data_IF_221737387178
#
_entry.id   IF_221737387178
#
_cell.length_a   1.000
_cell.length_b   1.000
_cell.length_c   1.000
_cell.angle_alpha   90.00
_cell.angle_beta   90.00
_cell.angle_gamma   90.00
#
_symmetry.space_group_name_H-M   'P 1'
#
loop_
_entity.id
_entity.type
_entity.pdbx_description
1 polymer ?
#
# COMPACT_ATOMS: atom_id res chain seq x y z
N UNK A 1 1.67 -3.35 -58.81
CA UNK A 1 1.39 -3.70 -59.74
C UNK A 1 1.99 -3.75 -61.10
N UNK A 2 3.54 -4.34 -61.84
CA UNK A 2 4.02 -4.01 -62.46
C UNK A 2 3.30 -5.23 -63.91
N UNK A 3 2.81 -4.77 -64.42
CA UNK A 3 2.39 -5.95 -65.83
C UNK A 3 4.45 -5.73 -66.42
N UNK A 4 4.56 -7.21 -66.53
CA UNK A 4 5.53 -7.36 -67.22
C UNK A 4 5.52 -8.42 -68.36
N UNK A 5 5.01 -7.88 -69.54
CA UNK A 5 4.82 -8.32 -70.37
C UNK A 5 6.19 -9.48 -71.29
N UNK A 6 6.19 -10.45 -71.61
CA UNK A 6 7.42 -11.24 -71.84
C UNK A 6 7.25 -10.95 -72.87
N UNK A 7 8.74 -10.20 -73.60
CA UNK A 7 8.79 -10.03 -75.42
C UNK A 7 9.22 -11.88 -75.88
N UNK A 8 8.88 -12.39 -75.32
CA UNK A 8 9.01 -13.79 -76.57
C UNK A 8 8.07 -13.61 -77.99
N UNK A 9 8.78 -13.19 -79.09
CA UNK A 9 8.06 -12.97 -79.98
C UNK A 9 7.82 -14.56 -81.12
N UNK A 10 6.42 -14.29 -80.50
CA UNK A 10 5.61 -15.66 -81.38
C UNK A 10 4.41 -15.05 -81.72
N UNK A 11 4.03 -14.87 -83.32
CA UNK A 11 3.22 -14.74 -84.22
C UNK A 11 1.88 -14.42 -83.57
N UNK A 12 1.76 -13.23 -84.15
CA UNK A 12 0.23 -11.99 -84.15
C UNK A 12 -0.65 -12.52 -84.74
N UNK A 13 -0.89 -14.21 -84.71
CA UNK A 13 -2.27 -14.19 -85.62
C UNK A 13 -3.11 -15.79 -84.54
N UNK A 14 -3.59 -14.56 -83.77
CA UNK A 14 -4.74 -15.00 -82.69
C UNK A 14 -5.95 -15.22 -83.75
N UNK A 15 -6.43 -16.12 -84.94
CA UNK A 15 -7.63 -16.22 -85.40
C UNK A 15 -8.82 -16.88 -84.64
N UNK A 16 -8.19 -17.57 -83.68
CA UNK A 16 -9.20 -18.33 -82.64
C UNK A 16 -9.82 -17.73 -81.62
N UNK A 17 -11.04 -18.32 -81.40
CA UNK A 17 -11.43 -17.52 -79.81
C UNK A 17 -11.06 -17.90 -78.50
N UNK A 18 -9.84 -18.45 -78.38
CA UNK A 18 -9.26 -19.15 -77.39
C UNK A 18 -8.11 -18.59 -76.86
N UNK A 19 -7.57 -17.20 -77.08
CA UNK A 19 -6.77 -16.70 -76.90
C UNK A 19 -7.68 -16.06 -75.28
N UNK A 20 -7.01 -17.07 -74.18
CA UNK A 20 -7.28 -16.67 -72.70
C UNK A 20 -6.49 -16.38 -72.24
N UNK A 21 -5.80 -15.02 -72.12
CA UNK A 21 -5.05 -14.38 -71.44
C UNK A 21 -4.82 -14.79 -70.00
N UNK A 22 -4.17 -15.91 -69.89
CA UNK A 22 -4.34 -16.59 -68.26
C UNK A 22 -3.07 -15.99 -67.75
N UNK A 23 -2.95 -15.19 -67.01
CA UNK A 23 -1.71 -15.02 -66.10
C UNK A 23 -1.43 -15.71 -65.51
N UNK A 24 -0.64 -16.37 -65.56
CA UNK A 24 0.00 -17.60 -64.46
C UNK A 24 0.61 -16.70 -63.58
N UNK A 25 -0.07 -16.38 -62.19
CA UNK A 25 0.92 -16.28 -61.30
C UNK A 25 1.65 -17.28 -60.53
N UNK A 26 2.94 -17.83 -61.34
CA UNK A 26 3.54 -18.62 -60.51
C UNK A 26 4.57 -18.00 -59.19
N UNK A 27 4.52 -18.43 -57.99
CA UNK A 27 5.12 -18.28 -57.04
C UNK A 27 4.75 -17.00 -56.02
N UNK A 28 3.63 -17.04 -56.13
CA UNK A 28 3.20 -16.38 -55.23
C UNK A 28 3.88 -16.34 -53.63
N UNK A 29 5.06 -15.82 -53.03
CA UNK A 29 5.61 -16.21 -52.20
C UNK A 29 4.99 -15.15 -51.03
N UNK A 30 3.35 -15.32 -50.06
CA UNK A 30 3.55 -14.21 -49.35
C UNK A 30 4.77 -14.29 -47.81
N UNK A 31 5.09 -13.20 -47.98
CA UNK A 31 6.18 -13.06 -46.99
C UNK A 31 4.92 -14.01 -45.80
N UNK A 32 5.88 -14.56 -44.88
CA UNK A 32 5.20 -15.22 -43.54
C UNK A 32 4.01 -14.37 -42.91
N UNK A 33 2.73 -13.91 -42.92
CA UNK A 33 1.64 -13.31 -42.02
C UNK A 33 2.10 -13.69 -40.92
N UNK A 34 2.64 -12.90 -40.05
CA UNK A 34 3.55 -12.71 -38.36
C UNK A 34 2.10 -12.28 -38.24
N UNK A 35 0.89 -13.17 -37.68
CA UNK A 35 -0.03 -12.95 -36.76
C UNK A 35 0.38 -12.53 -35.35
N UNK A 36 0.62 -11.12 -35.58
CA UNK A 36 0.70 -10.52 -34.13
C UNK A 36 -0.83 -11.46 -33.74
N UNK A 37 -0.33 -12.08 -32.63
CA UNK A 37 -1.06 -12.33 -31.93
C UNK A 37 -1.74 -10.97 -31.02
N UNK A 38 -2.88 -10.73 -31.12
CA UNK A 38 -3.54 -9.80 -30.65
C UNK A 38 -3.35 -9.94 -29.01
N UNK A 39 -2.32 -10.07 -28.87
CA UNK A 39 -2.04 -9.56 -27.05
C UNK A 39 -3.01 -8.86 -26.49
N UNK A 40 -4.02 -9.27 -25.63
CA UNK A 40 -5.10 -8.72 -24.74
C UNK A 40 -4.43 -8.50 -23.55
N UNK A 41 -4.32 -7.13 -23.70
CA UNK A 41 -3.36 -6.51 -22.73
C UNK A 41 -4.20 -6.50 -21.28
N UNK A 42 -3.89 -6.96 -20.48
CA UNK A 42 -4.50 -7.46 -18.83
C UNK A 42 -4.82 -8.88 -19.01
N UNK A 43 -4.93 -9.40 -20.03
CA UNK A 43 -4.88 -10.66 -19.95
C UNK A 43 -3.80 -12.24 -19.54
N UNK A 44 -3.60 -12.01 -18.34
CA UNK A 44 -2.14 -12.42 -17.28
C UNK A 44 -2.20 -13.56 -17.32
N UNK A 45 -3.29 -14.60 -17.27
CA UNK A 45 -3.58 -15.89 -17.27
C UNK A 45 -3.61 -16.62 -18.77
N UNK A 46 -3.51 -15.80 -20.01
CA UNK A 46 -3.99 -16.23 -21.23
C UNK A 46 -4.92 -17.28 -21.57
N UNK A 47 -6.42 -16.77 -20.95
CA UNK A 47 -7.35 -17.59 -21.01
C UNK A 47 -8.21 -16.50 -22.68
N UNK A 48 -7.91 -15.23 -22.92
CA UNK A 48 -8.30 -14.67 -23.48
C UNK A 48 -9.56 -13.85 -23.02
N UNK A 49 -9.79 -13.59 -21.49
CA UNK A 49 -11.26 -13.32 -20.90
C UNK A 49 -10.53 -12.07 -19.65
N UNK A 50 -10.50 -11.24 -19.88
CA UNK A 50 -10.27 -10.11 -18.76
C UNK A 50 -11.43 -10.11 -17.58
N UNK A 51 -10.88 -10.94 -16.21
CA UNK A 51 -11.72 -10.96 -15.45
C UNK A 51 -10.83 -11.04 -14.17
N UNK A 52 -10.98 -11.53 -13.18
CA UNK A 52 -10.85 -11.32 -12.12
C UNK A 52 -9.02 -12.24 -11.54
N UNK A 53 -9.59 -13.32 -12.30
CA UNK A 53 -8.14 -14.46 -12.63
C UNK A 53 -6.95 -13.76 -13.02
N UNK A 54 -6.98 -13.18 -13.85
CA UNK A 54 -6.05 -12.24 -14.26
C UNK A 54 -5.51 -11.41 -13.35
N UNK A 55 -6.29 -10.54 -12.39
CA UNK A 55 -5.96 -10.21 -10.77
C UNK A 55 -4.81 -10.71 -10.01
N UNK A 56 -5.71 -11.87 -9.93
CA UNK A 56 -4.79 -12.97 -9.06
C UNK A 56 -3.59 -13.38 -9.82
N UNK A 57 -3.53 -13.44 -11.42
CA UNK A 57 -2.11 -13.82 -11.90
C UNK A 57 -1.08 -13.00 -11.89
N UNK A 58 -1.41 -11.40 -11.67
CA UNK A 58 -0.63 -10.67 -11.70
C UNK A 58 -0.30 -10.27 -10.29
N UNK A 59 -1.26 -9.85 -8.98
CA UNK A 59 -0.70 -10.40 -7.96
C UNK A 59 0.24 -11.64 -7.63
N UNK A 60 0.22 -12.45 -8.04
CA UNK A 60 1.27 -13.49 -8.37
C UNK A 60 2.41 -13.36 -8.39
N UNK A 61 2.52 -12.22 -9.44
CA UNK A 61 4.05 -11.62 -10.33
C UNK A 61 4.60 -10.70 -9.35
N UNK A 62 3.47 -9.66 -8.69
CA UNK A 62 4.29 -9.23 -7.89
C UNK A 62 4.88 -9.44 -6.77
N UNK A 63 4.14 -10.80 -6.11
CA UNK A 63 4.74 -11.54 -5.27
C UNK A 63 5.68 -12.08 -5.26
N UNK A 64 6.48 -12.17 -6.60
CA UNK A 64 7.39 -12.99 -6.97
C UNK A 64 7.18 -14.53 -7.44
N UNK A 65 5.62 -15.02 -6.62
CA UNK A 65 5.61 -16.22 -6.81
C UNK A 65 5.64 -17.14 -8.38
N UNK A 66 5.55 -16.14 -9.25
CA UNK A 66 5.19 -15.97 -10.96
C UNK A 66 6.33 -15.10 -11.73
N UNK A 67 6.96 -15.15 -12.81
CA UNK A 67 7.98 -14.33 -13.26
C UNK A 67 6.63 -13.47 -13.82
N UNK A 68 7.42 -12.72 -13.82
CA UNK A 68 6.22 -11.54 -14.48
C UNK A 68 6.47 -11.41 -16.18
N UNK A 69 4.88 -11.23 -16.32
CA UNK A 69 5.02 -11.28 -18.13
C UNK A 69 4.87 -9.83 -18.45
N UNK A 70 5.47 -8.87 -18.81
CA UNK A 70 5.54 -7.70 -19.26
C UNK A 70 4.36 -7.17 -20.66
N UNK A 71 4.29 -8.30 -21.36
CA UNK A 71 3.43 -7.80 -22.37
C UNK A 71 1.86 -8.17 -22.01
N UNK A 72 1.61 -8.92 -21.02
CA UNK A 72 0.24 -8.86 -20.82
C UNK A 72 -0.27 -7.74 -19.77
N UNK A 73 1.23 -7.43 -18.89
CA UNK A 73 0.48 -7.38 -17.12
C UNK A 73 1.31 -5.90 -16.81
N UNK A 74 1.74 -5.34 -17.85
CA UNK A 74 2.75 -3.85 -17.41
C UNK A 74 1.62 -3.57 -18.42
N UNK A 75 0.40 -2.77 -17.60
CA UNK A 75 -0.75 -1.83 -18.42
C UNK A 75 -0.32 -0.17 -18.17
N UNK A 76 0.34 -0.11 -17.66
CA UNK A 76 1.01 1.43 -17.64
C UNK A 76 1.90 1.74 -18.71
N UNK A 77 2.86 0.40 -19.03
CA UNK A 77 3.82 0.42 -19.29
C UNK A 77 5.48 1.14 -19.47
N UNK A 78 5.55 1.22 -17.90
CA UNK A 78 6.50 1.65 -16.77
C UNK A 78 7.83 0.35 -16.88
N UNK A 79 7.86 -0.54 -17.49
CA UNK A 79 8.91 -2.21 -17.20
C UNK A 79 8.91 -2.80 -16.12
N UNK A 80 7.75 -2.16 -15.44
CA UNK A 80 7.57 -3.55 -13.88
C UNK A 80 6.13 -3.54 -13.91
N UNK A 81 5.87 -4.90 -13.38
CA UNK A 81 4.62 -5.63 -13.10
C UNK A 81 4.35 -5.10 -11.35
N UNK A 82 3.95 -4.65 -11.32
CA UNK A 82 4.09 -3.58 -10.20
C UNK A 82 2.09 -3.62 -9.35
N UNK A 83 1.90 -2.79 -7.86
CA UNK A 83 0.42 -2.74 -7.76
C UNK A 83 -0.41 -1.99 -8.35
N UNK A 84 -0.05 -1.08 -8.99
CA UNK A 84 -0.52 0.16 -9.79
C UNK A 84 -0.98 -0.80 -11.40
N UNK A 85 -0.48 -1.57 -11.49
CA UNK A 85 -1.46 -2.54 -12.47
C UNK A 85 -2.12 -3.24 -12.42
N UNK A 86 -2.44 -3.34 -11.58
CA UNK A 86 -3.25 -4.52 -10.82
C UNK A 86 -4.40 -3.44 -10.79
N UNK A 87 -4.29 -1.98 -10.18
CA UNK A 87 -5.23 -1.37 -10.20
C UNK A 87 -5.75 -0.68 -11.34
N UNK A 88 -4.67 -0.52 -12.55
CA UNK A 88 -5.42 -0.62 -13.73
C UNK A 88 -6.40 -1.12 -14.44
N UNK A 89 -5.87 -2.73 -14.01
CA UNK A 89 -6.69 -3.93 -14.24
C UNK A 89 -8.09 -3.98 -14.04
N UNK A 90 -7.96 -3.53 -12.54
CA UNK A 90 -9.11 -3.45 -11.85
C UNK A 90 -10.27 -2.40 -12.63
N UNK A 91 -9.72 -1.47 -12.73
CA UNK A 91 -10.40 -0.32 -13.72
C UNK A 91 -10.91 -0.73 -14.66
N UNK A 92 -10.42 -1.34 -15.90
CA UNK A 92 -10.96 -2.13 -16.77
C UNK A 92 -12.22 -2.99 -16.37
N UNK A 93 -12.11 -4.09 -15.46
CA UNK A 93 -13.00 -5.21 -15.55
C UNK A 93 -14.36 -4.71 -14.35
N UNK A 94 -13.88 -3.56 -13.72
CA UNK A 94 -15.12 -2.95 -12.74
C UNK A 94 -15.90 -1.97 -13.50
N UNK A 95 -15.63 -1.14 -14.33
CA UNK A 95 -15.84 -0.41 -15.59
C UNK A 95 -16.67 0.87 -14.28
N UNK A 96 -15.45 1.64 -13.85
CA UNK A 96 -15.52 2.42 -12.69
C UNK A 96 -16.12 3.63 -13.37
N UNK A 97 -17.57 3.87 -12.80
CA UNK A 97 -18.39 4.78 -12.67
C UNK A 97 -18.95 5.11 -11.07
N UNK A 98 -18.46 5.81 -10.08
CA UNK A 98 -18.63 6.13 -9.06
C UNK A 98 -17.84 5.84 -7.77
N UNK A 99 -16.01 6.16 -8.20
CA UNK A 99 -15.75 6.40 -6.82
C UNK A 99 -15.86 7.13 -5.69
N UNK A 100 -15.25 7.69 -4.87
CA UNK A 100 -14.58 8.27 -4.01
C UNK A 100 -13.73 9.06 -4.45
N UNK A 101 -13.30 10.50 -3.71
CA UNK A 101 -12.01 11.43 -4.85
C UNK A 101 -10.98 10.42 -4.10
N UNK A 102 -10.24 10.34 -5.28
CA UNK A 102 -8.69 10.06 -4.70
C UNK A 102 -8.06 10.33 -3.60
N UNK A 103 -7.22 9.51 -3.29
CA UNK A 103 -6.47 10.32 -1.98
C UNK A 103 -4.87 10.80 -3.13
N UNK A 104 -4.56 11.71 -2.63
CA UNK A 104 -3.34 12.57 -2.67
C UNK A 104 -2.12 12.39 -1.86
N UNK A 105 -2.05 11.70 -0.32
CA UNK A 105 -1.19 11.56 -0.01
C UNK A 105 -1.38 10.38 1.14
N UNK A 106 -1.21 9.47 1.58
CA UNK A 106 -0.79 8.57 2.74
C UNK A 106 -0.08 9.13 3.87
N UNK A 107 -0.58 8.52 5.01
CA UNK A 107 0.50 8.39 6.31
C UNK A 107 0.37 7.07 6.77
N UNK A 108 1.41 6.76 7.15
CA UNK A 108 1.89 5.13 7.49
C UNK A 108 2.14 5.24 8.90
N UNK A 109 1.67 4.44 9.54
CA UNK A 109 1.57 4.72 11.36
C UNK A 109 2.40 3.08 11.46
N UNK A 110 3.76 2.85 11.96
CA UNK A 110 4.48 1.58 12.11
C UNK A 110 3.89 1.54 13.94
N UNK A 111 3.46 0.39 13.94
CA UNK A 111 3.23 -0.02 15.41
C UNK A 111 3.66 -1.20 15.96
N UNK A 112 4.39 -1.90 16.87
CA UNK A 112 4.97 -2.87 17.84
C UNK A 112 4.17 -3.87 17.33
N UNK A 113 2.81 -3.74 16.73
CA UNK A 113 2.19 -4.96 16.42
C UNK A 113 1.14 -4.70 14.97
N UNK A 114 2.00 -4.41 14.21
CA UNK A 114 1.85 -3.71 12.95
C UNK A 114 1.65 -2.79 12.05
N UNK A 115 1.38 -2.45 10.73
CA UNK A 115 1.58 -1.28 10.46
C UNK A 115 0.00 -0.83 9.76
N UNK A 116 -0.32 0.34 9.89
CA UNK A 116 -1.35 0.72 9.75
C UNK A 116 -1.17 2.19 8.59
N UNK A 117 -2.23 2.20 7.69
CA UNK A 117 -2.70 3.71 6.53
C UNK A 117 -3.67 4.22 6.71
N UNK A 118 -3.18 5.55 6.60
CA UNK A 118 -4.44 6.39 6.41
C UNK A 118 -4.21 7.54 5.61
N UNK A 119 -5.43 7.57 4.36
CA UNK A 119 -5.25 8.69 3.45
C UNK A 119 -6.32 9.73 3.37
N UNK A 120 -6.13 11.08 2.31
CA UNK A 120 -7.36 11.61 2.68
C UNK A 120 -7.50 11.48 1.59
N UNK A 121 -8.21 10.34 0.61
CA UNK A 121 -9.11 9.84 -0.10
C UNK A 121 -9.07 8.11 -0.08
N UNK A 122 -9.49 7.88 -1.50
CA UNK A 122 -9.44 6.48 -1.56
C UNK A 122 -8.01 6.08 -2.05
N UNK A 123 -7.87 4.79 -1.39
CA UNK A 123 -6.98 3.65 -1.62
C UNK A 123 -6.88 2.72 -2.35
N UNK A 124 -6.04 2.43 -3.53
CA UNK A 124 -6.21 1.64 -4.45
C UNK A 124 -5.67 0.03 -3.88
N UNK A 125 -4.67 0.31 -4.11
CA UNK A 125 -3.42 -0.48 -3.20
C UNK A 125 -2.75 -0.55 -2.36
N UNK A 126 -2.18 -1.13 -1.72
CA UNK A 126 -0.74 -0.93 -0.82
C UNK A 126 -0.02 -2.26 -1.49
N UNK A 127 1.40 -2.07 -1.37
CA UNK A 127 2.15 -3.04 -1.99
C UNK A 127 3.27 -2.96 -0.79
N UNK A 128 4.04 -3.53 0.32
CA UNK A 128 5.07 -3.43 1.38
C UNK A 128 5.75 -4.66 0.86
N UNK A 129 7.75 -3.90 1.39
CA UNK A 129 8.50 -5.24 1.06
C UNK A 129 9.49 -5.13 2.76
N UNK A 130 8.98 -5.98 3.51
CA UNK A 130 9.47 -5.92 5.55
C UNK A 130 10.92 -6.77 5.26
N UNK A 131 11.53 -6.29 6.25
CA UNK A 131 12.62 -7.37 6.64
C UNK A 131 12.30 -7.75 8.15
N UNK A 132 12.85 -8.41 8.64
CA UNK A 132 12.24 -9.23 9.64
C UNK A 132 13.72 -10.99 9.84
N UNK A 133 13.31 -11.68 11.11
CA UNK A 133 13.85 -12.43 11.43
C UNK A 133 13.28 -14.06 11.31
N UNK A 134 13.88 -15.04 10.60
CA UNK A 134 13.80 -15.86 10.56
C UNK A 134 12.23 -16.82 11.03
N UNK A 135 11.38 -16.62 10.75
CA UNK A 135 9.97 -17.46 11.54
C UNK A 135 8.78 -16.37 11.94
N UNK A 136 9.27 -15.49 10.95
CA UNK A 136 8.33 -14.71 11.17
C UNK A 136 7.19 -14.68 10.80
N UNK A 137 5.66 -14.30 11.49
CA UNK A 137 4.63 -14.35 10.80
C UNK A 137 3.46 -13.07 11.22
N UNK A 138 2.63 -12.87 10.26
CA UNK A 138 1.78 -11.84 10.33
C UNK A 138 0.73 -12.09 9.73
N UNK A 139 -0.64 -11.52 9.89
CA UNK A 139 -1.39 -11.72 9.99
C UNK A 139 -2.07 -10.61 8.67
N UNK A 140 -2.54 -10.41 7.58
CA UNK A 140 -3.23 -9.23 6.50
C UNK A 140 -4.43 -9.27 7.36
N UNK A 141 -4.62 -7.66 6.91
CA UNK A 141 -6.46 -6.97 6.75
C UNK A 141 -7.24 -8.09 6.35
N UNK A 142 -8.52 -8.56 6.75
CA UNK A 142 -9.44 -9.48 5.91
C UNK A 142 -10.40 -8.27 5.32
N UNK A 143 -10.56 -7.27 5.52
CA UNK A 143 -10.87 -5.86 5.02
C UNK A 143 -10.52 -5.75 3.59
N UNK A 144 -10.32 -5.88 2.64
CA UNK A 144 -10.01 -6.30 1.75
C UNK A 144 -10.25 -6.89 0.59
N UNK A 145 -10.28 -6.08 -1.07
CA UNK A 145 -10.47 -6.65 -2.22
C UNK A 145 -10.15 -8.32 -2.17
N UNK A 146 -8.50 -7.78 -2.29
CA UNK A 146 -7.35 -8.96 -1.87
C UNK A 146 -6.75 -8.61 -1.48
N UNK A 147 -5.94 -9.69 -0.44
CA UNK A 147 -5.13 -9.30 0.58
C UNK A 147 -3.92 -11.33 0.44
N UNK A 148 -3.09 -10.75 -0.03
CA UNK A 148 -1.71 -11.92 -0.31
C UNK A 148 -0.35 -11.50 0.33
N UNK A 149 0.38 -12.40 0.93
CA UNK A 149 2.12 -12.17 0.75
C UNK A 149 2.62 -13.70 0.69
N UNK A 150 4.26 -13.34 0.43
CA UNK A 150 5.19 -14.27 0.26
C UNK A 150 6.29 -13.88 1.40
N UNK A 151 6.05 -14.38 2.06
CA UNK A 151 8.22 -14.74 2.83
C UNK A 151 8.82 -15.38 2.45
N UNK A 152 10.12 -15.28 2.07
CA UNK A 152 11.35 -15.88 1.79
C UNK A 152 12.65 -15.67 2.87
N UNK A 153 12.41 -16.35 3.29
CA UNK A 153 13.57 -16.58 4.81
C UNK A 153 13.49 -15.40 5.66
N UNK A 154 13.65 -13.75 5.69
CA UNK A 154 13.95 -12.78 5.99
C UNK A 154 13.35 -11.57 5.49
N UNK A 155 12.72 -11.89 4.56
CA UNK A 155 11.80 -10.75 3.54
C UNK A 155 10.20 -11.34 3.05
N UNK A 156 9.26 -10.18 3.86
CA UNK A 156 8.26 -10.39 3.33
C UNK A 156 8.10 -9.62 2.37
N UNK A 157 7.24 -10.05 1.31
CA UNK A 157 6.30 -8.98 0.16
C UNK A 157 5.25 -9.38 0.31
N UNK A 158 4.06 -8.15 0.89
CA UNK A 158 3.12 -8.11 1.11
C UNK A 158 1.54 -7.38 -0.27
N UNK A 159 0.68 -7.47 -0.01
CA UNK A 159 -0.33 -6.63 -1.50
C UNK A 159 -1.57 -6.89 -0.79
N UNK A 160 -2.16 -5.63 -0.08
CA UNK A 160 -3.57 -5.58 0.00
C UNK A 160 -4.00 -4.66 -1.23
N UNK A 161 -5.00 -4.81 -1.61
CA UNK A 161 -5.70 -4.18 -3.15
C UNK A 161 -7.24 -4.13 -2.29
N UNK A 162 -7.64 -2.84 -2.60
CA UNK A 162 -8.99 -1.69 -2.31
C UNK A 162 -8.82 -2.17 -0.87
N UNK A 163 -8.28 -1.54 -0.16
CA UNK A 163 -8.58 -1.61 1.76
C UNK A 163 -9.57 -1.11 2.09
N UNK A 164 -10.51 -1.77 2.94
CA UNK A 164 -12.01 -1.22 3.50
C UNK A 164 -11.38 -0.18 4.95
N UNK A 165 -10.25 -1.02 5.59
CA UNK A 165 -9.85 -0.79 6.76
C UNK A 165 -8.56 -0.11 6.55
N UNK A 166 -7.97 0.81 7.70
CA UNK A 166 -6.56 1.67 7.72
C UNK A 166 -5.65 0.34 8.56
N UNK A 167 -5.94 -0.88 9.16
CA UNK A 167 -5.19 -1.34 9.16
C UNK A 167 -4.48 -2.63 8.49
N UNK A 168 -3.52 -2.66 7.71
CA UNK A 168 -2.90 -3.30 6.68
C UNK A 168 -2.63 -5.42 7.25
N UNK A 169 -1.59 -5.09 8.14
CA UNK A 169 -1.04 -6.09 8.71
C UNK A 169 -1.33 -5.91 10.56
N UNK A 170 -1.27 -7.31 11.05
CA UNK A 170 -1.04 -7.34 12.52
C UNK A 170 0.18 -8.56 12.20
N UNK A 171 1.12 -7.88 13.69
CA UNK A 171 1.94 -9.33 13.76
C UNK A 171 2.36 -9.72 15.08
N UNK A 172 2.71 -10.21 15.93
CA UNK A 172 3.42 -10.17 17.29
C UNK A 172 5.10 -9.94 17.38
N UNK A 173 6.06 -10.07 16.22
CA UNK A 173 7.26 -10.00 15.56
C UNK A 173 7.80 -9.38 15.42
N UNK A 174 9.31 -8.92 15.59
CA UNK A 174 9.73 -7.31 15.30
C UNK A 174 10.29 -7.31 13.42
N UNK A 175 9.84 -6.32 13.16
CA UNK A 175 10.14 -6.44 11.64
C UNK A 175 10.31 -4.93 11.45
N UNK A 176 10.57 -4.44 10.04
CA UNK A 176 11.34 -3.09 9.24
C UNK A 176 10.61 -2.69 8.30
N UNK A 177 10.12 -2.00 7.58
CA UNK A 177 9.47 -1.73 6.66
C UNK A 177 10.16 -0.99 5.70
N UNK A 178 11.04 -1.72 4.76
CA UNK A 178 12.22 -1.67 3.74
C UNK A 178 11.53 -0.72 2.86
N UNK A 179 10.49 -1.13 1.97
CA UNK A 179 9.82 -0.28 0.90
C UNK A 179 7.95 -0.21 1.03
N UNK A 180 7.25 1.13 0.73
CA UNK A 180 5.73 1.24 0.78
C UNK A 180 5.77 1.78 -0.13
N UNK A 181 4.78 1.35 -1.61
CA UNK A 181 3.59 1.33 -2.53
C UNK A 181 3.02 2.08 -2.19
N UNK A 182 1.93 2.69 -1.95
CA UNK A 182 0.42 3.06 -2.27
C UNK A 182 0.16 4.09 -3.40
N UNK A 183 -1.02 3.19 -4.06
CA UNK A 183 -1.54 3.77 -5.30
C UNK A 183 -3.05 4.00 -4.61
N UNK A 184 -3.41 5.52 -5.58
CA UNK A 184 -4.79 5.93 -5.68
C UNK A 184 -5.45 4.98 -6.93
N UNK A 185 -6.51 5.23 -7.92
CA UNK A 185 -7.34 4.63 -9.02
C UNK A 185 -6.16 5.02 -10.36
N UNK A 186 -4.80 5.77 -10.57
CA UNK A 186 -4.32 6.09 -11.67
C UNK A 186 -3.00 6.07 -11.26
N UNK A 187 -2.68 6.35 -10.11
CA UNK A 187 -1.08 6.29 -9.87
C UNK A 187 -0.38 6.53 -8.22
N UNK A 188 0.47 6.37 -8.29
CA UNK A 188 1.74 6.48 -6.52
C UNK A 188 1.22 7.37 -6.36
N UNK A 189 0.63 7.13 -5.17
CA UNK A 189 0.78 8.55 -4.01
C UNK A 189 1.80 8.51 -3.16
N UNK A 190 2.12 9.78 -2.79
CA UNK A 190 3.12 9.85 -1.51
C UNK A 190 2.46 9.23 -0.33
N UNK A 191 3.87 8.55 0.36
CA UNK A 191 3.60 8.21 1.61
C UNK A 191 4.66 9.00 3.19
N UNK A 192 4.12 9.23 3.74
CA UNK A 192 4.92 9.82 4.72
C UNK A 192 4.88 8.95 6.41
N UNK A 193 5.81 8.49 6.71
CA UNK A 193 5.66 7.98 8.24
C UNK A 193 5.63 9.07 9.51
N UNK A 194 4.67 8.02 9.83
CA UNK A 194 4.09 9.51 11.15
C UNK A 194 4.90 9.18 12.23
N UNK A 195 5.36 10.53 12.10
CA UNK A 195 6.36 11.35 13.41
C UNK A 195 5.90 11.42 14.58
N UNK A 196 5.61 10.45 15.35
CA UNK A 196 5.35 11.32 16.43
C UNK A 196 6.61 11.83 17.85
N UNK A 197 6.49 12.82 17.83
CA UNK A 197 7.34 13.58 18.37
C UNK A 197 7.06 13.21 20.23
N UNK A 198 7.98 13.24 20.96
CA UNK A 198 7.96 13.38 22.73
C UNK A 198 7.47 14.41 22.74
N UNK A 199 6.20 14.57 23.77
CA UNK A 199 5.52 15.80 24.15
C UNK A 199 4.35 15.25 25.59
N UNK A 200 4.28 16.09 26.31
CA UNK A 200 3.29 16.29 27.41
C UNK A 200 2.31 17.32 27.22
N UNK A 201 1.36 17.13 27.01
CA UNK A 201 0.01 18.51 26.49
C UNK A 201 -0.26 19.32 28.03
N UNK A 202 -0.40 20.38 28.04
CA UNK A 202 -1.02 20.88 28.76
C UNK A 202 -2.42 20.01 29.25
N UNK A 203 -2.38 20.15 30.65
CA UNK A 203 -3.36 19.25 31.37
C UNK A 203 -5.17 19.84 31.17
N UNK A 204 -5.77 19.23 31.00
CA UNK A 204 -7.61 20.18 30.99
C UNK A 204 -8.54 19.11 31.50
N UNK A 205 -9.49 19.93 32.40
CA UNK A 205 -9.31 21.16 32.79
C UNK A 205 -7.77 21.25 33.68
N UNK A 206 -7.44 22.54 33.72
CA UNK A 206 -6.99 23.19 34.86
C UNK A 206 -6.94 24.44 35.23
N UNK A 207 -7.52 24.93 36.20
CA UNK A 207 -7.43 24.33 37.96
C UNK A 207 -8.43 23.12 37.36
N UNK A 208 -8.66 22.01 38.20
CA UNK A 208 -9.24 20.80 38.16
C UNK A 208 -9.76 20.42 39.07
N UNK A 209 -11.09 19.89 39.44
CA UNK A 209 -11.88 19.45 40.56
C UNK A 209 -12.67 18.18 39.56
N UNK A 210 -12.27 16.70 40.42
CA UNK A 210 -11.17 15.94 40.78
C UNK A 210 -10.74 15.40 39.79
N UNK A 211 -10.94 15.49 38.53
CA UNK A 211 -10.68 15.04 37.49
C UNK A 211 -10.07 15.67 36.45
N UNK A 212 -8.48 15.16 35.44
CA UNK A 212 -8.37 15.95 34.64
C UNK A 212 -7.70 15.26 33.32
N UNK A 213 -7.33 15.21 32.45
CA UNK A 213 -6.86 14.49 31.31
C UNK A 213 -5.91 15.09 30.69
N UNK A 214 -5.01 14.22 30.16
CA UNK A 214 -3.53 14.64 29.71
C UNK A 214 -3.08 13.88 28.80
N UNK A 215 -2.51 14.73 27.26
CA UNK A 215 -2.11 13.89 26.31
C UNK A 215 -0.57 13.55 26.83
N UNK A 216 -0.39 12.38 26.55
CA UNK A 216 1.25 11.86 26.68
C UNK A 216 1.59 11.34 25.06
N UNK A 217 2.48 11.74 24.39
CA UNK A 217 3.13 11.04 23.08
C UNK A 217 4.42 10.26 23.63
N UNK A 218 4.48 9.03 22.84
CA UNK A 218 5.98 8.30 23.45
C UNK A 218 6.49 8.69 22.09
N UNK A 219 7.48 9.22 21.34
CA UNK A 219 8.35 9.44 20.22
C UNK A 219 8.46 7.43 19.74
N UNK A 220 9.23 6.92 20.19
CA UNK A 220 9.87 5.92 20.12
C UNK A 220 9.02 4.33 21.05
N UNK A 221 8.92 3.33 20.64
CA UNK A 221 7.83 2.03 21.33
C UNK A 221 9.37 2.02 22.74
N UNK A 222 8.79 1.77 23.58
CA UNK A 222 9.72 1.61 25.00
C UNK A 222 9.02 1.64 26.09
N UNK A 223 10.04 1.97 27.18
CA UNK A 223 9.85 2.37 28.53
C UNK A 223 9.37 3.78 28.67
N UNK A 224 7.79 3.64 29.37
CA UNK A 224 7.88 5.60 29.90
C UNK A 224 7.71 4.84 31.04
N UNK A 225 7.39 6.45 31.75
CA UNK A 225 6.63 6.10 32.91
C UNK A 225 6.02 8.26 32.70
N UNK A 226 4.50 7.99 33.69
CA UNK A 226 3.73 9.34 34.00
C UNK A 226 3.24 9.31 35.28
N UNK A 227 4.03 9.97 35.99
CA UNK A 227 4.21 10.19 37.46
C UNK A 227 3.73 11.43 37.67
N UNK A 228 2.74 11.70 38.88
CA UNK A 228 2.68 12.80 39.79
C UNK A 228 2.77 13.34 40.81
N UNK A 229 3.37 14.05 41.16
CA UNK A 229 4.22 14.60 42.49
C UNK A 229 3.79 15.29 42.91
N UNK A 230 3.53 15.35 44.42
CA UNK A 230 3.54 16.87 45.47
C UNK A 230 4.53 17.83 45.26
N UNK A 231 4.41 18.99 45.96
CA UNK A 231 5.49 19.95 46.20
C UNK A 231 6.69 19.49 46.83
N UNK A 232 6.59 18.42 47.97
CA UNK A 232 7.60 17.40 48.48
C UNK A 232 8.37 16.50 47.97
N UNK A 233 7.88 16.19 46.34
CA UNK A 233 8.83 15.41 45.45
C UNK A 233 8.16 13.81 45.73
N UNK A 234 7.04 13.94 46.44
CA UNK A 234 6.40 12.40 46.28
C UNK A 234 5.05 12.27 45.73
N UNK A 235 5.75 10.52 45.13
CA UNK A 235 4.54 10.60 44.16
C UNK A 235 3.69 10.15 44.89
N UNK A 236 2.13 10.68 44.42
CA UNK A 236 0.80 10.87 44.52
C UNK A 236 -0.01 10.18 43.60
N UNK A 237 0.56 9.49 42.24
CA UNK A 237 -0.28 9.13 41.73
C UNK A 237 0.61 8.66 40.31
N UNK A 238 0.31 7.52 39.42
CA UNK A 238 0.95 6.83 38.59
C UNK A 238 -0.18 6.85 37.42
N UNK A 239 0.32 7.39 36.59
CA UNK A 239 -0.59 7.60 35.14
C UNK A 239 -0.04 6.66 34.21
N UNK A 240 0.52 6.36 34.29
CA UNK A 240 1.50 4.99 32.98
C UNK A 240 3.29 4.45 33.70
N UNK A 241 3.16 3.51 33.22
CA UNK A 241 4.62 2.77 34.08
C UNK A 241 4.73 1.49 33.57
N UNK A 242 5.19 1.39 32.16
CA UNK A 242 5.79 0.61 31.61
C UNK A 242 6.13 0.51 30.01
N UNK A 243 6.00 -0.74 28.88
CA UNK A 243 6.15 -0.47 27.50
C UNK A 243 5.43 0.19 27.41
N UNK A 244 5.41 1.21 26.33
CA UNK A 244 4.45 1.88 25.19
C UNK A 244 5.29 2.33 23.98
N UNK A 245 4.17 1.73 22.81
CA UNK A 245 4.13 2.10 21.56
C UNK A 245 4.69 3.56 21.12
N UNK A 246 5.23 3.88 19.91
CA UNK A 246 5.13 5.32 19.98
C UNK A 246 4.14 5.68 19.19
N UNK A 247 3.38 6.31 20.54
CA UNK A 247 1.97 6.47 19.71
C UNK A 247 1.35 8.24 21.20
N UNK A 248 0.52 8.50 20.49
CA UNK A 248 -0.01 9.51 21.94
C UNK A 248 -1.11 8.30 22.57
N UNK A 249 -1.12 9.35 23.62
CA UNK A 249 -1.77 8.40 24.60
C UNK A 249 -2.53 9.73 25.63
N UNK A 250 -4.05 9.25 25.76
CA UNK A 250 -4.79 10.22 26.95
C UNK A 250 -4.79 9.13 27.96
N UNK A 251 -4.16 10.26 28.80
CA UNK A 251 -4.01 9.54 30.75
C UNK A 251 -5.51 10.87 31.53
N UNK A 252 -5.70 9.76 32.32
CA UNK A 252 -6.86 10.53 32.86
C UNK A 252 -6.39 10.49 34.75
N UNK A 253 -6.28 11.95 35.53
CA UNK A 253 -5.91 11.78 36.62
C UNK A 253 -7.24 11.95 37.44
N UNK A 254 -7.24 11.09 38.56
CA UNK A 254 -8.45 11.69 39.84
C UNK A 254 -7.49 11.87 40.72
N UNK A 255 -7.95 12.71 41.07
CA UNK A 255 -7.10 13.03 42.50
C UNK A 255 -8.38 13.25 43.68
N UNK A 256 -9.39 12.24 43.85
CA UNK A 256 -10.60 12.37 44.64
C UNK A 256 -9.99 12.77 45.96
N UNK A 257 -8.64 12.04 46.16
CA UNK A 257 -8.55 11.67 47.78
C UNK A 257 -7.38 12.45 48.09
N UNK A 258 -6.59 13.23 47.66
CA UNK A 258 -5.62 14.53 47.42
C UNK A 258 -6.36 15.85 47.71
N UNK A 259 -5.68 16.77 48.67
CA UNK A 259 -5.99 17.85 49.26
C UNK A 259 -5.89 19.07 47.67
N UNK A 260 -6.81 20.24 47.96
CA UNK A 260 -6.56 21.18 47.01
C UNK A 260 -4.84 21.60 47.63
N UNK A 261 -4.62 22.26 45.88
CA UNK A 261 -2.81 22.36 45.69
C UNK A 261 -2.58 22.06 44.58
N UNK A 262 -1.15 22.42 44.35
CA UNK A 262 -0.48 22.58 43.29
C UNK A 262 0.56 21.38 42.93
N UNK A 263 0.59 20.43 42.22
CA UNK A 263 0.87 19.23 41.74
C UNK A 263 1.41 19.15 40.32
N UNK A 264 2.61 17.82 39.97
CA UNK A 264 3.73 17.94 38.91
C UNK A 264 3.32 17.18 38.25
N UNK A 265 3.09 16.97 37.48
CA UNK A 265 2.98 15.44 36.45
C UNK A 265 4.69 15.46 35.76
N UNK A 266 4.64 14.60 35.81
CA UNK A 266 6.31 14.24 35.22
C UNK A 266 6.74 13.43 34.23
N UNK A 267 6.54 13.27 32.96
CA UNK A 267 6.82 12.16 31.86
C UNK A 267 8.16 11.91 31.20
N UNK A 268 8.44 10.88 31.02
CA UNK A 268 9.75 9.96 31.21
C UNK A 268 9.85 8.76 29.76
N UNK A 269 10.05 8.91 28.60
CA UNK A 269 10.58 8.12 28.01
C UNK A 269 12.03 8.01 26.89
N UNK A 270 12.62 7.09 26.41
CA UNK A 270 13.78 7.20 25.87
C UNK A 270 14.32 8.48 26.08
N UNK A 271 14.70 8.51 26.90
CA UNK A 271 15.81 9.82 27.24
C UNK A 271 14.87 10.93 27.94
N UNK A 272 13.73 11.36 27.07
CA UNK A 272 13.44 12.53 26.93
C UNK A 272 12.22 12.79 28.64
N UNK A 273 12.15 14.07 29.09
CA UNK A 273 11.79 14.22 30.08
C UNK A 273 10.74 15.67 29.56
N UNK A 274 9.36 15.51 30.09
CA UNK A 274 8.51 16.59 30.25
C UNK A 274 8.19 17.01 31.69
N UNK A 275 7.56 18.18 32.01
CA UNK A 275 7.19 18.23 33.18
C UNK A 275 5.92 19.51 33.02
N UNK A 276 5.10 18.97 33.48
CA UNK A 276 3.71 20.01 33.35
C UNK A 276 2.96 20.08 35.12
N UNK A 277 2.68 21.28 35.54
CA UNK A 277 2.17 22.20 36.72
C UNK A 277 0.43 22.07 36.61
N UNK A 278 -0.15 21.28 37.21
CA UNK A 278 -1.44 21.32 37.40
C UNK A 278 -1.46 21.53 39.13
N UNK A 279 -3.17 22.36 38.50
CA UNK A 279 -3.95 22.91 40.08
C UNK A 279 -5.51 22.12 40.77
N UNK A 280 -5.48 21.76 41.59
CA UNK A 280 -6.25 20.96 42.05
C UNK A 280 -7.14 21.81 42.89
N UNK A 281 -8.39 22.22 42.66
CA UNK A 281 -9.91 22.94 43.67
C UNK A 281 -10.89 22.26 43.72
N UNK A 282 -10.33 21.87 45.31
CA UNK A 282 -12.03 21.05 45.79
C UNK A 282 -12.97 22.55 46.37
#
# INVERSE_FOLDING_TARGET
WTYVKDGGGGSTDCTNTDCADAAFIDDIVFPPVYMESDVLLGDANGDSILNILDVIAVVNMVLGNVEPDLTTSDLNGDGIVSVLDIIQLLNIILDDSGRLSDANSAVMDILSDGVSISADGYIGAVQMTLSHDAGFVLNLTDDAFVSDYRTDETTTTLIVVMPESNQIFTTSDDFKVDEVLVTNSESFIAVTESVVEFSLSSAYPNPFNPITTIEFSAAEAGYASVKVYNLMGQVVGVLMDGMVDAKTYNLTWNAKDLSSGVYMIKAESSGNVATQKVMLLK
#
